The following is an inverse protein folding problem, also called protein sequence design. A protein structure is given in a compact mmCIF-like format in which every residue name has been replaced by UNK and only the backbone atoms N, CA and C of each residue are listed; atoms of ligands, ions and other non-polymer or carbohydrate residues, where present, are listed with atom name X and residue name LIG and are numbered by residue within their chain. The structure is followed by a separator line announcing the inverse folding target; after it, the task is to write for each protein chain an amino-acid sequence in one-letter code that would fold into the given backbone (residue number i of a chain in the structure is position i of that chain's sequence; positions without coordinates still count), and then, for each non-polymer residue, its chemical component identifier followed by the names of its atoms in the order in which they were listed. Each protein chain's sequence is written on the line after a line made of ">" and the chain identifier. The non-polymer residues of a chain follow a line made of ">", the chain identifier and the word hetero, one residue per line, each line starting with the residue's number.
data_IF_110416448107
#
_entry.id   IF_110416448107
#
_cell.length_a   1.000
_cell.length_b   1.000
_cell.length_c   1.000
_cell.angle_alpha   90.00
_cell.angle_beta   90.00
_cell.angle_gamma   90.00
#
_symmetry.space_group_name_H-M   'P 1'
#
loop_
_entity.id
_entity.type
_entity.pdbx_description
1 polymer ?
#
# COMPACT_ATOMS: atom_id res chain seq x y z
N UNK A 1 18.66 0.97 -12.96
CA UNK A 1 18.35 0.25 -12.23
C UNK A 1 18.44 0.11 -10.43
N UNK A 2 17.62 -0.74 -10.13
CA UNK A 2 17.46 -0.97 -8.61
C UNK A 2 18.50 -1.44 -8.20
N UNK A 3 19.62 -0.68 -7.18
CA UNK A 3 20.57 -1.26 -6.43
C UNK A 3 20.37 -1.07 -5.00
N UNK A 4 20.28 -2.36 -4.24
CA UNK A 4 19.67 -2.54 -3.29
C UNK A 4 20.62 -3.47 -2.35
N UNK A 5 21.28 -3.11 -0.73
CA UNK A 5 22.32 -3.98 -0.26
C UNK A 5 21.64 -4.13 1.27
N UNK A 6 20.89 -4.41 1.50
CA UNK A 6 19.63 -5.10 2.52
C UNK A 6 20.20 -6.16 3.51
N UNK A 7 20.55 -6.15 4.66
CA UNK A 7 21.02 -7.05 5.52
C UNK A 7 19.46 -8.04 6.17
N UNK A 8 19.57 -8.67 6.68
CA UNK A 8 18.16 -9.26 7.12
C UNK A 8 17.83 -8.29 8.80
N UNK A 9 17.04 -8.04 9.13
CA UNK A 9 16.93 -7.99 10.11
C UNK A 9 15.84 -6.42 9.78
N UNK A 10 16.12 -5.92 11.16
CA UNK A 10 15.34 -4.08 11.34
C UNK A 10 16.16 -3.18 10.76
N UNK A 11 15.73 -2.37 9.81
CA UNK A 11 16.58 -1.43 9.07
C UNK A 11 15.56 -0.41 8.91
N UNK A 12 16.24 1.23 8.92
CA UNK A 12 16.07 2.34 8.36
C UNK A 12 16.52 2.70 7.53
N UNK A 13 15.57 2.46 6.56
CA UNK A 13 15.95 3.20 5.14
C UNK A 13 15.23 4.66 4.68
N UNK A 14 16.06 5.43 3.93
CA UNK A 14 16.16 6.52 3.12
C UNK A 14 14.72 6.47 1.77
N UNK A 15 14.31 7.56 0.94
CA UNK A 15 13.78 7.96 0.43
C UNK A 15 14.20 6.68 -0.70
N UNK A 16 15.27 7.18 -0.93
CA UNK A 16 16.06 5.78 -2.23
C UNK A 16 15.95 4.65 -2.05
N UNK A 17 16.54 4.03 -0.82
CA UNK A 17 16.53 2.94 -0.28
C UNK A 17 14.99 2.27 -0.01
N UNK A 18 14.26 3.03 0.51
CA UNK A 18 12.98 2.92 0.24
C UNK A 18 12.49 2.51 -1.30
N UNK A 19 12.40 3.33 -1.91
CA UNK A 19 12.02 3.03 -3.56
C UNK A 19 12.73 1.98 -4.13
N UNK A 20 13.66 1.58 -3.87
CA UNK A 20 14.69 0.49 -4.56
C UNK A 20 13.83 -0.73 -3.73
N UNK A 21 13.52 -0.99 -2.70
CA UNK A 21 13.09 -1.56 -2.02
C UNK A 21 11.61 -2.24 -2.72
N UNK A 22 10.67 -1.30 -2.80
CA UNK A 22 9.95 -1.59 -3.22
C UNK A 22 9.95 -2.04 -4.62
N UNK A 23 10.64 -1.46 -5.23
CA UNK A 23 10.85 -2.21 -6.55
C UNK A 23 11.62 -3.34 -6.79
N UNK A 24 12.50 -3.50 -5.95
CA UNK A 24 13.26 -5.17 -6.55
C UNK A 24 12.92 -6.43 -6.73
N UNK A 25 13.02 -6.75 -7.62
CA UNK A 25 12.20 -8.33 -8.17
C UNK A 25 13.43 -9.08 -9.09
N UNK A 26 14.30 -8.89 -8.91
CA UNK A 26 15.65 -9.46 -9.32
C UNK A 26 16.98 -9.20 -9.09
N UNK A 27 17.57 -10.56 -8.62
CA UNK A 27 18.80 -10.17 -7.36
C UNK A 27 20.12 -10.60 -8.63
N UNK A 28 20.96 -9.88 -8.70
CA UNK A 28 22.58 -10.56 -9.33
C UNK A 28 22.79 -11.76 -8.53
N UNK A 29 22.49 -12.23 -7.75
CA UNK A 29 22.73 -13.88 -6.74
C UNK A 29 21.69 -14.77 -7.16
N UNK A 30 20.93 -14.41 -8.10
CA UNK A 30 19.84 -15.79 -8.70
C UNK A 30 18.79 -16.32 -7.82
N UNK A 31 18.62 -15.36 -6.89
CA UNK A 31 16.86 -15.75 -6.38
C UNK A 31 16.24 -14.43 -7.17
N UNK A 32 15.21 -14.59 -7.97
CA UNK A 32 14.15 -13.68 -8.01
C UNK A 32 13.07 -13.72 -7.50
N UNK A 33 12.71 -12.95 -6.88
CA UNK A 33 11.22 -12.61 -6.29
C UNK A 33 9.76 -12.87 -7.19
N UNK A 34 9.39 -13.61 -6.29
CA UNK A 34 8.13 -13.51 -7.00
C UNK A 34 7.08 -12.61 -7.10
N UNK A 35 6.26 -11.63 -7.56
CA UNK A 35 5.13 -10.82 -7.53
C UNK A 35 4.60 -10.19 -5.83
N UNK A 36 4.09 -11.93 -5.81
CA UNK A 36 3.52 -11.63 -4.20
C UNK A 36 4.98 -11.45 -3.43
N UNK A 37 5.96 -11.69 -3.17
CA UNK A 37 7.01 -11.14 -2.23
C UNK A 37 7.24 -9.27 -2.79
N UNK A 38 7.11 -8.82 -3.66
CA UNK A 38 7.13 -7.67 -3.80
C UNK A 38 6.10 -7.28 -3.35
N UNK A 39 4.78 -7.48 -3.88
CA UNK A 39 3.85 -7.19 -2.68
C UNK A 39 4.22 -6.56 -1.57
N UNK A 40 4.31 -7.98 -0.97
CA UNK A 40 4.50 -7.79 0.90
C UNK A 40 5.79 -6.74 1.49
N UNK A 41 6.80 -6.77 0.58
CA UNK A 41 7.59 -5.44 0.26
C UNK A 41 6.55 -4.23 0.43
N UNK A 42 5.90 -3.68 -0.40
CA UNK A 42 5.13 -2.59 -0.82
C UNK A 42 4.08 -2.38 0.65
N UNK A 43 3.48 -3.60 0.64
CA UNK A 43 2.68 -3.46 2.25
C UNK A 43 3.57 -3.09 3.45
N UNK A 44 4.68 -3.58 3.13
CA UNK A 44 5.73 -3.45 4.88
C UNK A 44 5.86 -1.76 4.56
N UNK A 45 6.33 -1.19 3.59
CA UNK A 45 6.53 -0.02 3.35
C UNK A 45 5.49 0.63 3.89
N UNK A 46 4.38 0.67 3.43
CA UNK A 46 3.15 1.71 3.43
C UNK A 46 3.09 1.32 5.18
N UNK A 47 3.21 0.47 5.81
CA UNK A 47 3.05 0.42 7.03
C UNK A 47 4.05 1.07 7.77
N UNK A 48 4.92 1.23 7.30
CA UNK A 48 6.33 1.57 7.86
C UNK A 48 6.11 3.46 7.57
N UNK A 49 5.72 3.59 6.92
CA UNK A 49 5.19 5.16 6.57
C UNK A 49 4.13 5.80 7.31
N UNK A 50 3.55 4.83 7.17
CA UNK A 50 2.09 5.46 8.13
C UNK A 50 2.93 5.07 9.68
N UNK A 51 3.31 4.57 10.01
CA UNK A 51 4.29 4.34 11.44
C UNK A 51 4.80 6.00 11.58
N UNK A 52 5.87 5.87 10.71
CA UNK A 52 6.29 7.10 10.88
C UNK A 52 5.50 8.42 10.85
N UNK A 53 4.57 8.31 10.26
CA UNK A 53 3.71 9.68 10.03
C UNK A 53 3.32 9.81 11.39
N UNK A 54 2.88 8.66 12.05
CA UNK A 54 2.09 8.68 13.23
C UNK A 54 2.89 9.28 14.60
N UNK A 55 4.00 8.78 14.54
CA UNK A 55 5.33 9.11 15.57
C UNK A 55 5.48 10.56 15.12
N UNK A 56 5.60 11.30 14.23
CA UNK A 56 6.63 12.21 13.76
C UNK A 56 5.79 13.38 13.42
N UNK A 57 4.55 13.01 12.71
CA UNK A 57 4.05 14.29 12.62
C UNK A 57 3.13 14.88 13.63
N UNK A 58 2.95 16.08 13.57
CA UNK A 58 2.40 16.78 14.65
C UNK A 58 1.67 17.99 13.67
N UNK A 59 1.17 18.81 14.27
CA UNK A 59 0.45 19.86 13.63
C UNK A 59 1.23 20.69 12.32
N UNK A 60 1.95 21.07 13.30
CA UNK A 60 2.69 22.03 12.78
C UNK A 60 3.65 21.59 11.15
N UNK A 61 3.66 20.65 11.50
CA UNK A 61 4.82 19.94 9.98
C UNK A 61 3.30 18.78 9.08
N UNK A 62 2.10 19.29 9.45
CA UNK A 62 0.61 18.38 8.35
C UNK A 62 0.61 19.89 7.18
N UNK A 63 0.94 20.84 7.53
CA UNK A 63 0.75 22.06 6.16
C UNK A 63 1.58 21.51 5.18
N UNK A 64 2.85 21.36 5.88
CA UNK A 64 3.93 21.31 4.65
C UNK A 64 4.20 19.78 4.14
N UNK A 65 3.58 19.05 4.83
CA UNK A 65 3.37 17.27 4.35
C UNK A 65 2.31 17.51 3.24
N UNK A 66 1.17 18.30 3.27
CA UNK A 66 -0.21 18.44 2.40
C UNK A 66 0.61 19.07 1.45
N UNK A 67 1.01 20.06 1.38
CA UNK A 67 2.24 20.96 -0.01
C UNK A 67 2.84 19.51 -0.55
N UNK A 68 3.65 19.22 0.14
CA UNK A 68 4.48 17.62 -1.17
C UNK A 68 3.77 17.46 -1.19
N UNK A 69 2.31 16.88 -0.68
CA UNK A 69 1.55 15.66 -1.25
C UNK A 69 0.84 16.12 -2.52
N UNK A 70 0.61 17.39 -2.80
CA UNK A 70 -0.50 18.24 -3.54
C UNK A 70 0.78 18.37 -5.34
N UNK A 71 2.26 18.39 -4.62
CA UNK A 71 2.83 18.77 -5.68
C UNK A 71 3.49 17.54 -6.26
N UNK A 72 3.21 16.79 -5.65
CA UNK A 72 3.53 14.94 -6.10
C UNK A 72 2.50 13.79 -6.32
N UNK A 73 1.73 13.78 -5.39
CA UNK A 73 -0.12 12.87 -5.74
C UNK A 73 -0.72 13.58 -6.21
N UNK A 74 -1.02 12.66 -7.50
CA UNK A 74 -2.89 13.13 -7.44
C UNK A 74 -3.47 12.63 -7.10
N UNK A 75 -4.57 12.81 -6.56
CA UNK A 75 -6.01 12.82 -5.74
C UNK A 75 -6.93 13.33 -6.06
N UNK A 76 -8.29 13.24 -5.86
CA UNK A 76 -9.21 13.84 -5.98
C UNK A 76 -10.18 13.79 -4.36
N UNK A 77 -8.74 13.31 -3.41
CA UNK A 77 -9.61 13.93 -1.89
C UNK A 77 -8.74 15.40 -1.53
N UNK A 78 -9.61 15.85 -0.97
CA UNK A 78 -9.42 17.44 -0.83
C UNK A 78 -8.46 17.31 0.57
N UNK A 79 -7.93 18.55 0.69
CA UNK A 79 -6.54 18.99 1.60
C UNK A 79 -7.44 18.72 3.03
N UNK A 80 -8.38 19.25 3.31
CA UNK A 80 -9.51 18.88 4.46
C UNK A 80 -10.14 17.54 4.84
N UNK A 81 -10.14 17.22 3.76
CA UNK A 81 -10.74 15.42 3.42
C UNK A 81 -9.47 14.68 4.25
N UNK A 82 -7.98 15.09 3.29
CA UNK A 82 -6.83 14.48 3.96
C UNK A 82 -6.32 14.76 5.62
N UNK A 83 -6.68 15.73 6.04
CA UNK A 83 -6.78 16.42 7.26
C UNK A 83 -7.41 15.91 8.36
N UNK A 84 -9.16 15.35 7.43
CA UNK A 84 -9.82 14.81 8.91
C UNK A 84 -9.52 13.23 8.83
N UNK A 85 -9.34 12.80 7.62
CA UNK A 85 -8.70 11.39 8.01
C UNK A 85 -7.26 11.08 8.61
N UNK A 86 -6.30 11.75 8.54
CA UNK A 86 -5.48 12.02 9.42
C UNK A 86 -5.47 12.22 11.04
N UNK A 87 -6.39 12.87 11.47
CA UNK A 87 -6.59 13.15 12.79
C UNK A 87 -7.74 12.05 13.38
N UNK A 88 -8.56 11.77 12.27
CA UNK A 88 -9.53 10.61 12.63
C UNK A 88 -8.61 9.49 13.20
N UNK A 89 -7.54 9.18 11.93
CA UNK A 89 -6.73 8.01 12.19
C UNK A 89 -5.74 7.81 13.52
N UNK A 90 -4.88 9.53 13.85
CA UNK A 90 -3.95 9.77 15.00
C UNK A 90 -5.19 9.48 16.44
N UNK A 91 -6.61 10.02 15.88
CA UNK A 91 -7.04 9.57 17.82
C UNK A 91 -7.72 8.62 18.03
N UNK A 92 -8.01 7.63 16.32
CA UNK A 92 -8.07 5.66 16.72
C UNK A 92 -6.80 5.49 16.07
N UNK A 93 -5.68 5.12 17.04
CA UNK A 93 -4.71 4.65 17.26
C UNK A 93 -4.76 2.92 17.51
N UNK A 94 -5.67 2.73 17.48
CA UNK A 94 -6.30 0.90 17.46
C UNK A 94 -6.62 0.56 15.90
N UNK A 95 -6.92 1.35 14.74
CA UNK A 95 -7.50 0.88 13.58
C UNK A 95 -6.07 -0.37 13.21
N UNK A 96 -6.69 -1.62 13.27
CA UNK A 96 -6.18 -2.40 12.39
C UNK A 96 -5.93 -2.38 10.93
N UNK A 97 -4.59 -2.16 10.58
CA UNK A 97 -4.13 -2.45 9.29
C UNK A 97 -4.24 -3.69 8.57
N UNK A 98 -5.40 -4.58 8.21
CA UNK A 98 -5.55 -5.24 6.99
C UNK A 98 -4.78 -5.69 6.19
N UNK A 99 -4.29 -6.61 5.51
CA UNK A 99 -3.84 -6.61 3.99
C UNK A 99 -4.63 -7.85 3.28
N UNK A 100 -4.90 -7.75 1.90
CA UNK A 100 -5.45 -8.72 1.47
C UNK A 100 -4.55 -8.62 0.04
N UNK A 101 -4.56 -9.83 -0.40
CA UNK A 101 -3.45 -10.03 -1.79
C UNK A 101 -4.45 -11.00 -2.90
N UNK A 102 -4.63 -10.72 -3.73
CA UNK A 102 -5.47 -11.32 -4.41
C UNK A 102 -4.78 -12.55 -4.86
N UNK A 103 -5.38 -13.57 -4.70
CA UNK A 103 -4.72 -15.56 -5.42
C UNK A 103 -4.86 -15.46 -7.24
N UNK A 104 -4.55 -15.88 -7.49
CA UNK A 104 -4.84 -16.17 -9.00
C UNK A 104 -3.56 -17.14 -9.54
N UNK A 105 -3.73 -16.87 -10.81
CA UNK A 105 -2.88 -18.19 -12.17
C UNK A 105 -2.02 -17.28 -13.15
N UNK A 106 -1.06 -16.89 -13.43
CA UNK A 106 -0.49 -16.59 -14.45
C UNK A 106 -0.91 -17.21 -15.73
N UNK A 107 -1.46 -16.85 -17.16
CA UNK A 107 -2.16 -16.92 -18.42
C UNK A 107 -1.24 -16.31 -19.30
N UNK A 108 -1.18 -16.82 -20.25
CA UNK A 108 -0.74 -16.21 -21.84
C UNK A 108 -2.31 -16.08 -22.37
N UNK A 109 -2.30 -14.98 -22.71
CA UNK A 109 -3.76 -14.92 -23.57
C UNK A 109 -3.40 -14.06 -24.77
N UNK A 110 -4.24 -14.59 -25.83
CA UNK A 110 -4.44 -13.56 -26.75
C UNK A 110 -5.51 -12.29 -26.35
N UNK A 111 -4.66 -11.30 -26.89
CA UNK A 111 -5.23 -9.62 -26.65
C UNK A 111 -4.91 -8.75 -28.02
N UNK A 112 -6.00 -7.94 -28.51
CA UNK A 112 -6.04 -7.36 -29.89
C UNK A 112 -4.46 -7.95 -30.53
N UNK A 113 -4.69 -9.36 -31.06
CA UNK A 113 -3.72 -9.94 -31.95
C UNK A 113 -2.21 -10.01 -31.21
N UNK A 114 -1.83 -10.19 -30.10
CA UNK A 114 -0.86 -10.53 -29.68
C UNK A 114 -0.77 -11.05 -28.24
N UNK A 115 0.05 -12.12 -27.88
CA UNK A 115 -0.17 -13.06 -26.92
C UNK A 115 0.23 -12.11 -25.41
N UNK A 116 -0.14 -11.88 -24.74
CA UNK A 116 -0.02 -10.86 -23.26
C UNK A 116 -0.31 -11.72 -22.09
N UNK A 117 0.49 -11.65 -21.35
CA UNK A 117 0.77 -12.41 -20.15
C UNK A 117 -0.27 -11.54 -19.11
N UNK A 118 -1.17 -12.60 -18.19
CA UNK A 118 -2.26 -11.74 -17.71
C UNK A 118 -2.37 -12.56 -16.12
N UNK A 119 -2.57 -11.87 -14.92
CA UNK A 119 -2.63 -12.72 -14.04
C UNK A 119 -4.43 -12.89 -13.84
N UNK A 120 -5.01 -13.82 -13.94
CA UNK A 120 -6.34 -14.47 -13.59
C UNK A 120 -6.63 -14.98 -12.27
N UNK A 121 -7.95 -14.15 -12.10
CA UNK A 121 -8.38 -14.28 -10.38
C UNK A 121 -9.80 -14.92 -10.83
N UNK A 122 -10.15 -16.10 -10.55
CA UNK A 122 -11.15 -16.88 -10.50
C UNK A 122 -12.22 -16.69 -9.68
N UNK A 123 -13.41 -16.90 -10.13
CA UNK A 123 -14.74 -16.41 -9.57
C UNK A 123 -15.10 -16.36 -7.92
N UNK A 124 -14.57 -17.33 -7.48
CA UNK A 124 -14.15 -17.43 -5.92
C UNK A 124 -13.68 -17.28 -5.25
N UNK A 125 -12.25 -16.45 -5.43
CA UNK A 125 -11.49 -15.63 -5.05
C UNK A 125 -11.78 -14.31 -5.41
N UNK A 126 -12.41 -14.07 -6.24
CA UNK A 126 -13.26 -12.29 -6.56
C UNK A 126 -14.62 -12.33 -5.44
N UNK A 127 -15.23 -13.26 -5.37
CA UNK A 127 -16.16 -13.67 -4.11
C UNK A 127 -15.92 -13.83 -2.58
N UNK A 128 -14.79 -14.15 -2.48
CA UNK A 128 -14.05 -13.93 -1.55
C UNK A 128 -13.68 -12.60 -0.71
N UNK A 129 -12.97 -12.18 -1.62
CA UNK A 129 -12.38 -10.53 -1.63
C UNK A 129 -13.60 -9.53 -1.54
N UNK A 130 -14.70 -9.82 -2.43
CA UNK A 130 -15.78 -9.30 -2.46
C UNK A 130 -16.45 -8.87 -1.46
N UNK A 131 -16.22 -10.09 -0.23
CA UNK A 131 -17.11 -10.86 1.00
C UNK A 131 -16.39 -9.78 1.95
N UNK A 132 -14.80 -10.04 1.94
CA UNK A 132 -13.69 -9.56 2.80
C UNK A 132 -13.76 -7.68 2.95
N UNK A 133 -14.30 -7.28 1.58
CA UNK A 133 -14.38 -5.98 1.68
C UNK A 133 -15.80 -5.57 2.26
N UNK A 134 -17.00 -5.82 1.78
CA UNK A 134 -18.10 -5.74 2.43
C UNK A 134 -18.10 -5.86 3.84
N UNK A 135 -18.11 -6.67 4.46
CA UNK A 135 -17.77 -6.67 5.94
C UNK A 135 -17.36 -6.13 6.28
N UNK A 136 -15.82 -5.34 6.27
CA UNK A 136 -14.79 -4.69 6.09
C UNK A 136 -15.45 -3.23 6.52
N UNK A 137 -16.53 -2.84 5.78
CA UNK A 137 -17.35 -1.49 5.44
C UNK A 137 -18.36 -1.87 6.51
N UNK A 138 -19.04 -3.06 6.39
CA UNK A 138 -20.14 -3.23 7.56
C UNK A 138 -20.12 -3.37 8.87
N UNK A 139 -19.37 -3.80 9.20
CA UNK A 139 -18.23 -3.95 10.48
C UNK A 139 -18.23 -2.02 11.44
N UNK A 140 -17.59 -1.75 10.37
CA UNK A 140 -17.54 -0.57 10.71
C UNK A 140 -18.49 0.98 9.71
N UNK A 141 -19.59 0.68 9.98
CA UNK A 141 -20.52 1.34 9.14
C UNK A 141 -20.52 2.63 9.37
N UNK A 142 -21.08 4.00 8.55
CA UNK A 142 -20.82 5.34 8.46
C UNK A 142 -22.19 5.76 9.79
N UNK A 143 -21.64 5.96 11.04
CA UNK A 143 -22.61 5.94 12.11
C UNK A 143 -22.05 6.65 13.54
N UNK A 144 -20.90 7.17 13.70
CA UNK A 144 -20.36 7.70 14.07
C UNK A 144 -19.53 9.07 13.74
N UNK A 145 -19.42 9.59 13.02
CA UNK A 145 -19.71 11.25 12.61
C UNK A 145 -20.09 12.18 13.02
N UNK A 146 -20.24 12.69 14.25
CA UNK A 146 -21.27 13.46 15.02
C UNK A 146 -20.53 14.18 16.26
N UNK A 147 -20.76 15.54 16.86
CA UNK A 147 -21.73 16.55 16.12
C UNK A 147 -21.89 17.13 15.00
#
# INVERSE_FOLDING_TARGET
>A
GTDINLKPGKQRLNGKEALDYARYRKSDIGRDDSDFERIARQQQLMRAVLKKAEKNLTLFNLGDLMDILGDHVKTDLTQEELERIFFYYQKNRKIKMETITLVGKDQLLPYKGHILYFFVVDAGERERVRSLLKNSLSEHGPGQLGP
#
